data_IF_380689851415
#
_entry.id   IF_380689851415
#
_cell.length_a   1.000
_cell.length_b   1.000
_cell.length_c   1.000
_cell.angle_alpha   90.00
_cell.angle_beta   90.00
_cell.angle_gamma   90.00
#
_symmetry.space_group_name_H-M   'P 1'
#
loop_
_entity.id
_entity.type
_entity.pdbx_description
1 polymer ?
#
# COMPACT_ATOMS: atom_id res chain seq x y z
N UNK A 1 22.89 7.03 -9.05
CA UNK A 1 22.48 7.79 -9.16
C UNK A 1 21.44 6.68 -8.92
N UNK A 2 20.73 5.78 -9.08
CA UNK A 2 19.06 5.50 -8.98
C UNK A 2 19.24 4.69 -7.60
N UNK A 3 20.62 4.64 -7.04
CA UNK A 3 20.22 3.91 -5.29
C UNK A 3 19.66 5.25 -4.95
N UNK A 4 19.81 6.47 -5.10
CA UNK A 4 19.03 7.54 -4.40
C UNK A 4 17.68 7.52 -4.43
N UNK A 5 16.95 6.92 -5.29
CA UNK A 5 15.78 6.85 -5.29
C UNK A 5 14.80 5.58 -5.26
N UNK A 6 15.48 4.86 -4.90
CA UNK A 6 15.52 3.30 -4.48
C UNK A 6 13.68 3.10 -4.18
N UNK A 7 13.33 3.46 -3.03
CA UNK A 7 12.05 3.42 -2.53
C UNK A 7 11.09 4.11 -3.16
N UNK A 8 11.48 5.06 -3.66
CA UNK A 8 10.97 5.86 -4.51
C UNK A 8 9.82 5.19 -5.74
N UNK A 9 11.06 5.01 -6.55
CA UNK A 9 10.92 3.90 -7.64
C UNK A 9 10.24 2.67 -7.22
N UNK A 10 10.44 1.77 -5.99
CA UNK A 10 9.31 0.80 -5.59
C UNK A 10 8.20 1.12 -5.21
N UNK A 11 7.87 2.13 -4.67
CA UNK A 11 6.40 2.37 -4.60
C UNK A 11 6.17 3.04 -5.51
N UNK A 12 6.11 3.55 -6.45
CA UNK A 12 5.80 4.14 -7.64
C UNK A 12 5.19 3.32 -8.83
N UNK A 13 6.41 1.82 -8.89
CA UNK A 13 6.44 0.84 -9.59
C UNK A 13 4.84 -0.61 -8.67
N UNK A 14 5.32 -0.37 -7.47
CA UNK A 14 4.00 -0.91 -6.54
C UNK A 14 2.66 -0.26 -6.31
N UNK A 15 2.33 1.01 -6.73
CA UNK A 15 1.38 1.90 -7.19
C UNK A 15 0.89 1.60 -8.02
N UNK A 16 1.27 1.71 -9.42
CA UNK A 16 1.17 0.70 -10.73
C UNK A 16 0.39 -0.08 -10.81
N UNK A 17 1.64 -1.08 -10.02
CA UNK A 17 0.93 -2.53 -9.45
C UNK A 17 -0.57 -2.65 -9.16
N UNK A 18 -0.54 -2.56 -7.84
CA UNK A 18 -1.95 -2.58 -7.45
C UNK A 18 -3.06 -1.80 -7.77
N UNK A 19 -2.74 -0.99 -8.95
CA UNK A 19 -3.81 -0.14 -9.82
C UNK A 19 -4.50 -1.44 -10.77
N UNK A 20 -3.52 -2.03 -11.44
CA UNK A 20 -3.62 -2.65 -12.50
C UNK A 20 -4.52 -3.53 -12.05
N UNK A 21 -4.01 -4.36 -11.15
CA UNK A 21 -4.73 -5.70 -10.24
C UNK A 21 -6.24 -5.54 -9.68
N UNK A 22 -5.99 -4.14 -9.47
CA UNK A 22 -7.60 -3.74 -8.24
C UNK A 22 -8.27 -3.49 -9.41
N UNK A 23 -7.89 -2.99 -10.63
CA UNK A 23 -9.11 -2.05 -11.68
C UNK A 23 -9.39 -3.83 -12.97
N UNK A 24 -8.46 -4.48 -13.20
CA UNK A 24 -8.68 -5.48 -14.28
C UNK A 24 -9.31 -6.72 -13.56
N UNK A 25 -9.89 -7.58 -14.28
CA UNK A 25 -10.67 -8.53 -13.84
C UNK A 25 -10.36 -9.56 -14.87
N UNK A 26 -9.14 -11.01 -14.12
CA UNK A 26 -8.22 -11.24 -14.83
C UNK A 26 -9.52 -12.96 -14.42
N UNK A 27 -10.77 -12.84 -14.72
CA UNK A 27 -10.98 -13.92 -14.75
C UNK A 27 -11.24 -14.63 -16.67
N UNK A 28 -10.16 -15.20 -16.77
CA UNK A 28 -10.14 -16.27 -18.01
C UNK A 28 -9.80 -17.62 -17.63
N UNK A 29 -10.41 -17.92 -18.07
CA UNK A 29 -11.63 -19.67 -18.53
C UNK A 29 -10.54 -21.27 -17.65
N UNK A 30 -9.12 -20.09 -17.44
CA UNK A 30 -8.18 -20.92 -17.02
C UNK A 30 -7.20 -21.16 -15.87
N UNK A 31 -7.29 -20.58 -14.91
CA UNK A 31 -7.06 -20.46 -13.47
C UNK A 31 -7.43 -21.24 -12.63
N UNK A 32 -6.69 -22.13 -12.02
CA UNK A 32 -7.22 -22.75 -10.79
C UNK A 32 -8.03 -22.36 -9.85
N UNK A 33 -9.32 -22.08 -9.75
CA UNK A 33 -10.03 -21.71 -8.49
C UNK A 33 -9.78 -22.22 -7.63
N UNK A 34 -8.42 -21.40 -6.78
CA UNK A 34 -8.26 -21.46 -5.26
C UNK A 34 -9.54 -20.34 -4.50
N UNK A 35 -10.24 -21.36 -4.33
CA UNK A 35 -11.71 -20.63 -3.45
C UNK A 35 -11.47 -20.51 -1.65
N UNK A 36 -10.31 -19.74 -1.31
CA UNK A 36 -10.22 -19.87 0.18
C UNK A 36 -11.57 -18.66 0.34
N UNK A 37 -11.79 -18.49 1.42
CA UNK A 37 -12.95 -17.57 2.07
C UNK A 37 -12.09 -16.20 2.52
N UNK A 38 -12.58 -15.45 1.76
CA UNK A 38 -11.81 -13.86 2.17
C UNK A 38 -10.37 -13.51 1.45
N UNK A 39 -9.82 -14.27 0.92
CA UNK A 39 -8.52 -14.23 0.34
C UNK A 39 -8.49 -12.98 -0.26
N UNK A 40 -9.00 -12.65 -0.66
CA UNK A 40 -9.42 -11.23 -1.26
C UNK A 40 -8.98 -10.37 -0.29
N UNK A 41 -9.55 -10.11 1.12
CA UNK A 41 -9.56 -9.27 1.88
C UNK A 41 -8.23 -8.90 2.01
N UNK A 42 -7.34 -10.27 2.22
CA UNK A 42 -6.02 -10.41 3.03
C UNK A 42 -5.26 -10.02 2.13
N UNK A 43 -5.60 -10.18 0.70
CA UNK A 43 -4.75 -9.38 -0.60
C UNK A 43 -5.04 -7.95 -0.45
N UNK A 44 -5.97 -7.24 -0.33
CA UNK A 44 -6.22 -5.76 0.15
C UNK A 44 -5.57 -5.36 0.96
N UNK A 45 -4.91 -6.35 2.22
CA UNK A 45 -4.68 -5.75 3.37
C UNK A 45 -3.13 -5.83 2.82
N UNK A 46 -2.58 -6.53 2.76
CA UNK A 46 -1.42 -6.87 2.09
C UNK A 46 -1.02 -5.81 1.12
N UNK A 47 -1.88 -5.66 -0.10
CA UNK A 47 -1.36 -4.86 -0.58
C UNK A 47 -1.09 -2.96 -0.09
N UNK A 48 -1.88 -2.70 0.65
CA UNK A 48 -2.24 -1.09 1.26
C UNK A 48 -1.35 -1.31 2.68
N UNK A 49 -0.40 -2.49 3.28
CA UNK A 49 0.26 -2.96 3.64
C UNK A 49 1.87 -2.17 3.49
N UNK A 50 2.10 -2.99 2.01
CA UNK A 50 3.20 -2.30 1.49
C UNK A 50 3.22 -1.62 0.93
N UNK A 51 2.25 -0.76 0.43
CA UNK A 51 1.76 0.82 -0.33
C UNK A 51 2.48 1.28 0.90
N UNK A 52 1.50 1.47 2.05
CA UNK A 52 1.93 2.29 3.48
C UNK A 52 3.43 2.17 3.72
N UNK A 53 4.15 1.08 3.82
CA UNK A 53 5.64 1.10 4.50
C UNK A 53 6.52 1.59 2.82
N UNK A 54 6.49 1.09 2.39
CA UNK A 54 6.88 1.95 0.69
C UNK A 54 6.90 3.27 0.63
N UNK A 55 5.95 4.01 1.03
CA UNK A 55 5.40 5.49 1.26
C UNK A 55 6.24 5.92 1.81
N UNK A 56 6.27 5.53 3.34
CA UNK A 56 7.02 5.81 4.54
C UNK A 56 8.64 5.89 4.17
N UNK A 57 9.04 4.93 3.29
CA UNK A 57 10.10 5.10 2.94
C UNK A 57 11.08 5.77 1.92
N UNK A 58 9.65 5.99 0.88
CA UNK A 58 9.86 7.02 -0.62
C UNK A 58 9.89 8.48 0.26
N UNK A 59 8.72 8.34 0.96
CA UNK A 59 8.90 9.84 1.48
C UNK A 59 10.57 10.37 2.37
N UNK A 60 10.83 9.53 3.34
CA UNK A 60 11.70 10.01 4.15
C UNK A 60 13.05 9.85 2.49
N UNK A 61 12.87 9.18 1.91
CA UNK A 61 14.22 9.27 0.82
C UNK A 61 14.22 10.52 0.14
N UNK A 62 13.31 11.14 -0.34
CA UNK A 62 12.89 12.49 -1.08
C UNK A 62 13.09 13.42 0.06
N UNK A 63 12.54 13.53 1.18
CA UNK A 63 12.77 14.43 2.02
C UNK A 63 13.90 14.55 2.80
N UNK A 64 14.62 13.76 2.97
CA UNK A 64 16.22 13.46 4.03
C UNK A 64 16.58 13.97 4.78
N UNK A 65 15.93 14.96 5.20
CA UNK A 65 16.84 16.25 6.55
C UNK A 65 15.41 16.39 7.41
N UNK A 66 14.39 16.39 6.87
CA UNK A 66 12.98 17.65 7.61
C UNK A 66 12.18 17.09 7.61
N UNK A 67 11.62 15.74 7.42
CA UNK A 67 10.49 14.99 7.82
C UNK A 67 10.73 14.09 8.85
N UNK A 68 10.23 13.69 9.67
CA UNK A 68 10.17 13.42 10.90
C UNK A 68 9.17 11.87 10.68
N UNK A 69 9.61 10.92 11.16
CA UNK A 69 8.81 9.40 11.22
C UNK A 69 7.48 9.45 11.34
N UNK A 70 7.20 10.34 12.01
CA UNK A 70 6.04 10.35 12.19
C UNK A 70 4.92 11.28 11.35
N UNK A 71 5.84 12.37 10.75
CA UNK A 71 5.10 13.07 9.40
C UNK A 71 5.05 11.93 8.21
N UNK A 72 5.89 11.42 8.02
CA UNK A 72 6.01 10.26 6.92
C UNK A 72 5.20 9.43 7.24
N UNK A 73 5.06 8.64 8.62
CA UNK A 73 3.76 7.74 8.73
C UNK A 73 2.38 8.45 8.73
N UNK A 74 1.66 9.73 8.69
CA UNK A 74 0.75 10.04 8.91
C UNK A 74 0.29 10.74 7.24
N UNK A 75 1.26 10.70 6.66
CA UNK A 75 1.62 10.98 5.03
C UNK A 75 1.11 9.68 4.33
N UNK A 76 1.65 9.19 5.06
CA UNK A 76 1.64 7.43 4.08
C UNK A 76 0.21 6.81 4.25
N UNK A 77 -0.60 7.08 5.81
CA UNK A 77 -1.78 6.57 5.93
C UNK A 77 -2.81 7.35 4.89
N UNK A 78 -2.79 8.87 5.45
CA UNK A 78 -3.44 9.49 4.19
C UNK A 78 -3.37 9.48 3.23
N UNK A 79 -2.81 9.36 2.07
CA UNK A 79 -2.21 9.11 0.75
C UNK A 79 -2.88 7.67 0.77
N UNK A 80 -2.49 6.35 1.24
CA UNK A 80 -2.98 5.14 1.34
C UNK A 80 -4.58 5.12 1.13
N UNK A 81 -5.15 5.43 2.57
CA UNK A 81 -6.96 5.69 2.74
C UNK A 81 -7.19 6.57 1.53
N UNK A 82 -6.57 8.08 1.03
CA UNK A 82 -7.43 8.51 -0.21
C UNK A 82 -7.37 7.49 -1.14
N UNK A 83 -6.50 6.80 -1.85
CA UNK A 83 -5.86 6.28 -2.97
C UNK A 83 -7.24 5.02 -2.71
N UNK A 84 -6.78 4.47 -1.91
CA UNK A 84 -8.21 2.87 -1.98
C UNK A 84 -9.50 3.84 -1.87
N UNK A 85 -9.79 4.25 -1.22
CA UNK A 85 -10.91 4.99 -1.89
C UNK A 85 -11.14 5.44 -3.12
N UNK A 86 -10.67 6.02 -3.50
CA UNK A 86 -10.83 6.40 -5.25
C UNK A 86 -10.73 4.89 -5.54
N UNK A 87 -9.53 4.25 -5.55
CA UNK A 87 -9.90 2.91 -6.45
C UNK A 87 -10.95 2.36 -6.40
N UNK A 88 -11.41 2.28 -4.99
CA UNK A 88 -13.29 1.47 -5.13
C UNK A 88 -13.80 2.13 -5.60
N UNK A 89 -13.98 3.78 -5.71
CA UNK A 89 -15.03 4.50 -6.40
C UNK A 89 -14.77 4.29 -7.84
N UNK A 90 -13.27 4.00 -8.38
CA UNK A 90 -13.16 3.42 -9.93
C UNK A 90 -13.60 1.99 -10.06
N UNK A 91 -13.62 1.05 -9.44
CA UNK A 91 -13.78 -0.27 -9.89
C UNK A 91 -15.50 0.19 -9.85
N UNK A 92 -16.44 0.63 -9.12
CA UNK A 92 -18.00 0.59 -9.57
C UNK A 92 -18.30 1.77 -10.27
N UNK A 93 -17.59 2.19 -10.96
CA UNK A 93 -17.53 3.17 -11.83
C UNK A 93 -17.05 3.13 -13.29
N UNK A 94 -15.94 2.42 -13.37
CA UNK A 94 -15.53 2.40 -14.54
C UNK A 94 -14.97 0.80 -14.73
N UNK A 95 -15.21 0.11 -13.79
CA UNK A 95 -15.21 -1.68 -14.68
C UNK A 95 -17.10 -2.34 -14.61
N UNK A 96 -17.32 -3.40 -14.83
CA UNK A 96 -18.52 -4.06 -15.49
C UNK A 96 -18.47 -5.47 -14.86
N UNK A 97 -17.60 -5.31 -13.58
CA UNK A 97 -17.35 -6.83 -13.19
C UNK A 97 -16.63 -7.00 -11.93
N UNK A 98 -16.49 -5.27 -11.14
CA UNK A 98 -15.81 -5.23 -9.51
C UNK A 98 -17.03 -4.48 -9.15
N UNK A 99 -17.50 -4.66 -8.08
CA UNK A 99 -18.45 -3.95 -7.24
C UNK A 99 -17.91 -3.27 -5.74
N UNK A 100 -17.87 -2.27 -5.41
CA UNK A 100 -17.26 -1.65 -4.99
C UNK A 100 -17.58 -2.45 -3.75
N UNK A 101 -16.54 -2.70 -2.69
CA UNK A 101 -16.97 -3.47 -1.16
C UNK A 101 -16.18 -2.44 0.58
N UNK A 102 -17.24 -2.07 1.05
CA UNK A 102 -16.44 -1.49 1.79
C UNK A 102 -15.82 -2.57 2.99
N UNK A 103 -16.03 -3.28 2.99
CA UNK A 103 -15.08 -4.35 3.42
C UNK A 103 -13.62 -4.76 3.07
N UNK A 104 -13.24 -4.16 1.81
CA UNK A 104 -12.41 -4.25 1.17
C UNK A 104 -11.54 -2.30 1.63
N UNK A 105 -12.23 -1.67 1.48
CA UNK A 105 -12.06 -0.45 2.11
C UNK A 105 -11.15 -0.30 3.48
N UNK A 106 -12.13 -0.87 4.45
CA UNK A 106 -11.72 -1.71 5.70
C UNK A 106 -10.81 -2.04 5.51
N UNK A 107 -10.08 -3.41 4.68
CA UNK A 107 -9.15 -4.20 4.64
C UNK A 107 -7.58 -3.18 4.39
N UNK A 108 -7.99 -2.37 3.21
CA UNK A 108 -7.24 -1.26 2.46
C UNK A 108 -6.46 -0.69 3.85
N UNK A 109 -7.40 0.39 4.17
CA UNK A 109 -7.55 1.26 5.63
C UNK A 109 -6.23 0.28 6.41
N UNK A 110 -6.72 -0.75 7.08
CA UNK A 110 -5.66 -1.85 8.19
C UNK A 110 -4.75 -1.75 7.71
N UNK A 111 -4.99 -2.24 6.46
CA UNK A 111 -3.33 -2.82 5.58
C UNK A 111 -2.32 -1.07 5.86
N UNK A 112 -3.14 -0.08 5.59
CA UNK A 112 -1.91 1.16 5.49
C UNK A 112 -1.71 1.58 6.78
N UNK A 113 -2.52 1.23 7.93
CA UNK A 113 -2.24 2.00 9.52
C UNK A 113 -0.97 0.54 9.99
N UNK A 114 -1.19 -0.66 9.42
CA UNK A 114 -0.53 -1.73 10.19
C UNK A 114 1.10 -0.92 9.31
N UNK A 115 1.00 -1.22 8.18
CA UNK A 115 2.16 -0.77 7.21
C UNK A 115 3.15 -0.05 7.11
N UNK A 116 2.64 1.47 7.93
CA UNK A 116 3.16 2.46 8.05
C UNK A 116 3.18 2.71 9.49
N UNK A 117 2.57 1.86 10.92
CA UNK A 117 3.07 1.88 12.05
C UNK A 117 4.35 0.78 12.15
N UNK A 118 4.48 -0.24 11.17
CA UNK A 118 5.42 -1.25 11.04
C UNK A 118 6.55 -0.33 10.71
N UNK A 119 6.82 0.51 10.21
CA UNK A 119 7.71 1.43 9.81
C UNK A 119 8.09 2.30 11.14
N UNK A 120 7.00 2.79 11.67
CA UNK A 120 7.44 3.66 13.02
C UNK A 120 8.37 2.69 13.99
N UNK A 121 7.78 1.55 14.11
CA UNK A 121 8.53 0.07 15.43
C UNK A 121 9.65 0.23 14.69
N UNK A 122 9.72 -0.23 13.58
CA UNK A 122 11.64 -0.54 13.17
C UNK A 122 12.54 0.89 13.13
N UNK A 123 12.39 1.75 12.67
CA UNK A 123 12.82 3.66 12.78
C UNK A 123 12.57 4.12 14.76
N UNK A 124 11.79 3.46 15.15
CA UNK A 124 12.07 3.93 17.03
C UNK A 124 13.02 3.50 17.45
N UNK A 125 14.31 2.87 17.24
CA UNK A 125 14.91 2.16 18.11
C UNK A 125 15.03 0.91 18.66
N UNK A 126 13.94 0.53 18.94
CA UNK A 126 13.37 -0.44 20.00
C UNK A 126 13.46 -1.87 18.98
N UNK A 127 14.37 -1.91 17.61
CA UNK A 127 14.78 -2.31 16.99
C UNK A 127 16.26 -2.88 16.66
N UNK A 128 16.50 -3.75 16.31
CA UNK A 128 18.32 -4.10 16.03
C UNK A 128 19.00 -3.10 14.63
N UNK A 129 17.86 -2.93 13.84
CA UNK A 129 17.58 -2.44 12.47
C UNK A 129 18.40 -0.57 12.65
N UNK A 130 19.67 -0.68 13.15
CA UNK A 130 20.14 0.73 13.08
C UNK A 130 20.60 1.50 11.84
N UNK A 131 19.41 2.01 11.36
CA UNK A 131 19.43 2.90 10.06
C UNK A 131 20.20 4.38 10.75
N UNK A 132 21.06 4.71 10.65
CA UNK A 132 21.92 5.60 10.64
C UNK A 132 21.36 6.82 11.55
N UNK A 133 22.59 6.71 12.55
CA UNK A 133 22.65 8.05 12.89
C UNK A 133 23.73 9.17 11.96
#
# INVERSE_FOLDING_TARGET
>A
MLKKYLFTILFISWTVFITLLSLFSFKGDSLPSVDIPHLDKVVHFTFYFVFAFLGCLGYRELKSKNTTIKRAVFISILTAVIYGMVIEVLQGVATAHRDPDILDFLANSAGAFVGAYAVKYIFSGNTSLKWGK
#
